data_IF_608839171423
#
_entry.id   IF_608839171423
#
_cell.length_a   1.000
_cell.length_b   1.000
_cell.length_c   1.000
_cell.angle_alpha   90.00
_cell.angle_beta   90.00
_cell.angle_gamma   90.00
#
_symmetry.space_group_name_H-M   'P 1'
#
loop_
_entity.id
_entity.type
_entity.pdbx_description
1 polymer ?
#
# COMPACT_ATOMS: atom_id res chain seq x y z
N UNK A 1 19.91 28.20 -2.23
CA UNK A 1 19.44 27.12 -3.35
C UNK A 1 20.07 26.49 -4.02
N UNK A 2 19.99 24.90 -3.54
CA UNK A 2 20.47 24.47 -3.67
C UNK A 2 19.91 23.42 -5.55
N UNK A 3 20.09 23.49 -6.56
CA UNK A 3 19.53 22.40 -7.41
C UNK A 3 20.17 21.31 -7.40
N UNK A 4 19.02 20.37 -7.23
CA UNK A 4 19.77 18.86 -7.39
C UNK A 4 18.50 18.05 -8.35
N UNK A 5 19.56 18.12 -9.60
CA UNK A 5 18.69 17.28 -10.56
C UNK A 5 18.12 15.51 -9.68
N UNK A 6 17.25 15.51 -9.95
CA UNK A 6 16.97 13.71 -9.26
C UNK A 6 17.25 13.05 -10.85
N UNK A 7 18.16 12.47 -10.49
CA UNK A 7 18.92 10.72 -11.37
C UNK A 7 17.98 10.11 -11.33
N UNK A 8 16.90 9.77 -11.71
CA UNK A 8 15.74 8.70 -12.47
C UNK A 8 16.71 7.58 -12.48
N UNK A 9 18.16 7.40 -11.95
CA UNK A 9 18.27 6.06 -12.27
C UNK A 9 19.08 5.16 -10.74
N UNK A 10 18.84 5.95 -9.66
CA UNK A 10 18.79 5.29 -8.51
C UNK A 10 17.18 5.03 -7.94
N UNK A 11 16.42 4.32 -8.31
CA UNK A 11 15.49 3.99 -7.71
C UNK A 11 15.44 3.97 -6.00
N UNK A 12 15.81 4.78 -5.32
CA UNK A 12 16.19 4.74 -3.73
C UNK A 12 15.13 3.24 -2.74
N UNK A 13 16.43 2.33 -2.35
CA UNK A 13 16.05 1.50 -1.75
C UNK A 13 15.52 1.71 -0.57
N UNK A 14 14.52 2.65 -0.34
CA UNK A 14 13.96 3.27 0.44
C UNK A 14 12.57 3.90 -0.18
N UNK A 15 12.01 2.21 -0.79
CA UNK A 15 10.39 2.53 -1.03
C UNK A 15 9.66 2.52 0.10
N UNK A 16 9.12 3.53 0.31
CA UNK A 16 7.71 4.27 0.83
C UNK A 16 7.65 3.49 2.65
N UNK A 17 7.43 4.38 3.58
CA UNK A 17 7.82 4.47 4.73
C UNK A 17 6.80 5.38 5.15
N UNK A 18 6.34 4.75 6.78
CA UNK A 18 5.87 5.55 7.49
C UNK A 18 5.90 6.67 8.12
N UNK A 19 7.35 7.18 7.92
CA UNK A 19 7.59 8.70 8.22
C UNK A 19 7.96 9.17 6.93
N UNK A 20 7.17 8.86 5.56
CA UNK A 20 7.14 10.01 4.39
C UNK A 20 6.24 11.06 4.71
N UNK A 21 5.19 10.63 6.12
CA UNK A 21 4.24 11.34 6.15
C UNK A 21 4.77 12.49 7.62
N UNK A 22 4.67 14.05 7.69
CA UNK A 22 4.42 14.60 9.23
C UNK A 22 2.93 14.59 9.50
N UNK A 23 2.78 14.19 10.53
CA UNK A 23 1.69 14.70 10.95
C UNK A 23 1.15 15.88 11.27
N UNK A 24 0.14 16.44 10.99
CA UNK A 24 -0.32 17.56 10.95
C UNK A 24 -1.27 18.06 12.10
N UNK A 25 -2.16 16.88 12.50
CA UNK A 25 -2.85 17.00 13.74
C UNK A 25 -2.53 15.82 14.90
N UNK A 26 -2.65 15.21 15.84
CA UNK A 26 -2.48 14.84 16.99
C UNK A 26 -2.94 13.79 16.46
N UNK A 27 -2.14 12.17 16.81
CA UNK A 27 -2.93 10.92 16.50
C UNK A 27 -3.86 10.63 17.53
N UNK A 28 -5.38 10.07 16.63
CA UNK A 28 -6.79 10.06 17.06
C UNK A 28 -6.41 8.32 17.19
N UNK A 29 -7.28 7.65 18.44
CA UNK A 29 -7.86 6.47 18.20
C UNK A 29 -8.74 5.76 17.63
N UNK A 30 -8.42 4.67 17.23
CA UNK A 30 -9.48 4.16 16.55
C UNK A 30 -9.98 2.90 17.29
N UNK A 31 -11.01 3.29 18.03
CA UNK A 31 -11.50 2.27 19.52
C UNK A 31 -11.81 0.86 18.95
N UNK A 32 -12.46 1.20 17.51
CA UNK A 32 -13.11 0.08 16.68
C UNK A 32 -13.13 -0.06 15.50
N UNK A 33 -11.68 -0.52 14.79
CA UNK A 33 -11.17 -0.63 13.90
C UNK A 33 -11.81 -1.51 12.87
N UNK A 34 -12.73 -2.73 13.78
CA UNK A 34 -13.63 -3.34 12.69
C UNK A 34 -14.70 -3.06 12.09
N UNK A 35 -15.50 -2.35 12.81
CA UNK A 35 -16.85 -1.05 12.48
C UNK A 35 -16.58 -0.07 11.87
N UNK A 36 -15.47 0.89 12.27
CA UNK A 36 -14.67 1.78 11.15
C UNK A 36 -14.30 1.52 9.41
N UNK A 37 -13.57 -0.09 9.35
CA UNK A 37 -13.12 -0.41 8.05
C UNK A 37 -14.37 -1.25 7.45
N UNK A 38 -15.48 -1.24 8.41
CA UNK A 38 -16.77 -1.31 7.36
C UNK A 38 -17.61 -0.91 7.05
N UNK A 39 -17.93 0.69 7.16
CA UNK A 39 -18.51 1.86 7.33
C UNK A 39 -17.09 2.67 6.22
N UNK A 40 -16.22 2.59 6.33
CA UNK A 40 -14.93 3.84 5.89
C UNK A 40 -13.93 3.09 5.17
N UNK A 41 -14.01 2.26 5.09
CA UNK A 41 -12.59 1.17 4.56
C UNK A 41 -12.68 1.87 3.00
N UNK A 42 -13.44 2.02 2.66
CA UNK A 42 -13.35 2.07 1.40
C UNK A 42 -12.86 3.04 0.94
N UNK A 43 -12.71 4.19 1.52
CA UNK A 43 -12.07 5.46 1.54
C UNK A 43 -10.35 5.79 1.29
N UNK A 44 -10.20 4.19 1.37
CA UNK A 44 -8.22 3.94 1.99
C UNK A 44 -8.06 3.12 1.21
N UNK A 45 -6.58 3.59 1.02
CA UNK A 45 -5.86 2.52 0.02
C UNK A 45 -5.03 2.20 0.79
N UNK A 46 -4.15 0.65 0.62
CA UNK A 46 -2.76 0.28 1.20
C UNK A 46 -1.90 1.19 0.80
N UNK A 47 -0.87 1.46 1.52
CA UNK A 47 -0.06 2.69 1.11
C UNK A 47 1.90 1.50 1.32
N UNK A 48 2.21 1.20 2.76
CA UNK A 48 3.39 0.43 2.57
C UNK A 48 3.10 -0.49 4.18
N UNK A 49 3.76 -1.40 4.36
CA UNK A 49 4.01 -2.29 5.61
C UNK A 49 5.16 -1.63 6.15
N UNK A 50 5.05 -1.34 7.79
CA UNK A 50 5.62 -1.16 8.47
C UNK A 50 6.01 -3.02 9.53
N UNK A 51 6.91 -3.47 9.10
CA UNK A 51 7.30 -3.83 9.60
C UNK A 51 7.91 -4.30 11.41
N UNK A 52 8.54 -3.40 11.51
CA UNK A 52 9.23 -2.68 12.77
C UNK A 52 8.31 -2.56 13.45
N UNK A 53 7.07 -1.68 13.35
CA UNK A 53 5.50 -1.55 14.02
C UNK A 53 4.55 -3.06 14.65
N UNK A 54 4.72 -3.73 13.06
CA UNK A 54 3.62 -4.58 13.13
C UNK A 54 2.44 -4.02 12.52
N UNK A 55 2.78 -2.63 11.24
CA UNK A 55 1.26 -2.21 11.06
C UNK A 55 1.12 -1.83 9.61
N UNK A 56 -0.21 -1.98 8.84
CA UNK A 56 -0.15 -1.48 7.52
C UNK A 56 -0.76 -0.18 7.61
N UNK A 57 -0.09 0.73 7.06
CA UNK A 57 -0.09 2.06 6.69
C UNK A 57 -1.31 1.73 5.38
N UNK A 58 -2.06 2.51 5.92
CA UNK A 58 -3.54 2.98 4.97
C UNK A 58 -3.50 4.80 4.55
N UNK A 59 -3.51 4.98 3.23
CA UNK A 59 -4.20 6.47 3.19
C UNK A 59 -5.15 6.68 2.62
N UNK A 60 -6.38 8.01 3.21
CA UNK A 60 -6.76 8.25 2.60
C UNK A 60 -6.42 9.50 1.67
N UNK A 61 -7.04 9.97 0.69
CA UNK A 61 -7.07 11.05 -0.42
C UNK A 61 -7.74 11.80 -0.28
N UNK A 62 -7.33 12.78 -0.96
CA UNK A 62 -8.52 14.12 -0.96
C UNK A 62 -9.52 13.93 -1.83
N UNK A 63 -10.80 14.32 -1.32
CA UNK A 63 -12.25 13.79 -2.04
C UNK A 63 -12.68 14.26 -3.70
N UNK A 64 -12.30 13.57 -4.28
CA UNK A 64 -12.67 13.76 -6.16
C UNK A 64 -11.23 13.00 -6.72
N UNK A 65 -9.94 13.03 -6.19
CA UNK A 65 -9.23 12.61 -6.74
C UNK A 65 -9.14 11.12 -7.31
N UNK A 66 -8.80 10.86 -8.79
CA UNK A 66 -9.31 9.87 -9.53
C UNK A 66 -7.51 9.35 -9.23
N UNK A 67 -6.82 8.19 -8.45
CA UNK A 67 -5.68 7.37 -8.37
C UNK A 67 -5.57 6.42 -9.67
N UNK A 68 -6.54 6.60 -10.56
CA UNK A 68 -6.47 5.30 -11.67
C UNK A 68 -5.82 6.68 -13.05
N UNK A 69 -5.89 7.75 -13.12
CA UNK A 69 -5.54 8.58 -13.93
C UNK A 69 -4.01 8.81 -13.65
N UNK A 70 -3.51 8.40 -12.82
CA UNK A 70 -1.67 8.60 -12.08
C UNK A 70 -0.69 7.28 -12.24
N UNK A 71 0.16 7.59 -12.93
CA UNK A 71 0.82 6.28 -13.64
C UNK A 71 1.61 5.67 -12.57
N UNK A 72 1.86 6.47 -11.19
CA UNK A 72 2.51 6.08 -10.44
C UNK A 72 1.54 5.93 -8.90
N UNK A 73 0.95 4.96 -8.70
CA UNK A 73 -0.28 4.77 -7.34
C UNK A 73 0.21 5.82 -6.23
N UNK A 74 1.58 5.63 -5.83
CA UNK A 74 2.33 5.92 -4.37
C UNK A 74 2.75 6.98 -4.86
N UNK A 75 3.30 7.82 -5.99
CA UNK A 75 3.58 9.26 -6.33
C UNK A 75 2.07 9.94 -5.98
N UNK A 76 0.97 9.42 -6.46
CA UNK A 76 -0.67 10.17 -6.41
C UNK A 76 -0.89 10.22 -4.90
N UNK A 77 -0.78 8.64 -3.96
CA UNK A 77 -1.13 8.97 -2.70
C UNK A 77 -0.49 9.62 -1.85
N UNK A 78 1.14 10.08 -1.97
CA UNK A 78 1.70 10.92 -1.45
C UNK A 78 1.36 12.30 -1.69
N UNK A 79 0.70 12.54 -2.91
CA UNK A 79 0.65 14.12 -3.16
C UNK A 79 -0.54 14.35 -2.45
N UNK A 80 -1.77 13.59 -3.09
CA UNK A 80 -2.51 13.72 -2.31
C UNK A 80 -3.36 13.69 -1.19
N UNK A 81 -2.34 12.86 -0.47
CA UNK A 81 -2.88 12.40 1.20
C UNK A 81 -4.14 13.58 1.69
N UNK A 82 -4.60 12.84 2.71
CA UNK A 82 -5.39 13.71 3.63
C UNK A 82 -6.16 13.31 4.93
N UNK A 83 -5.46 12.02 5.31
CA UNK A 83 -5.46 10.82 6.42
C UNK A 83 -4.61 9.78 6.31
N UNK A 84 -4.06 9.55 7.52
CA UNK A 84 -3.18 8.09 7.46
C UNK A 84 -4.37 7.32 8.66
N UNK A 85 -4.40 6.09 8.38
CA UNK A 85 -4.78 5.35 9.19
C UNK A 85 -3.59 3.76 9.29
N UNK A 86 -3.18 3.29 10.66
CA UNK A 86 -2.48 2.51 10.39
C UNK A 86 -3.35 1.51 11.38
N UNK A 87 -3.37 0.10 11.02
CA UNK A 87 -3.78 -1.14 11.31
C UNK A 87 -2.94 -1.86 11.97
N UNK A 88 -2.70 -2.80 12.98
CA UNK A 88 -1.95 -3.43 13.62
C UNK A 88 -2.19 -4.42 12.31
N UNK A 89 -1.48 -5.60 12.65
CA UNK A 89 -1.47 -7.05 11.99
C UNK A 89 -2.21 -7.82 12.81
N UNK A 90 -2.28 -7.77 14.15
CA UNK A 90 -3.51 -8.47 15.28
C UNK A 90 -4.60 -8.39 14.67
N UNK A 91 -5.15 -7.16 13.87
CA UNK A 91 -6.46 -7.35 13.49
C UNK A 91 -6.84 -7.07 12.36
N UNK A 92 -5.55 -7.52 11.48
CA UNK A 92 -6.17 -7.64 9.61
C UNK A 92 -6.74 -9.28 9.85
N UNK A 93 -6.95 -9.76 10.26
CA UNK A 93 -7.85 -10.82 10.44
C UNK A 93 -9.01 -10.81 10.21
N UNK A 94 -9.74 -9.77 11.12
CA UNK A 94 -10.48 -9.79 11.65
C UNK A 94 -11.30 -9.00 11.24
N UNK A 95 -10.46 -7.50 10.53
CA UNK A 95 -11.18 -6.68 9.79
C UNK A 95 -11.15 -7.18 8.12
N UNK A 96 -10.23 -8.52 7.49
CA UNK A 96 -10.57 -9.11 6.42
C UNK A 96 -11.72 -9.98 7.04
N UNK A 97 -12.22 -10.86 7.89
CA UNK A 97 -13.46 -11.40 7.94
C UNK A 97 -14.70 -10.42 7.86
N UNK A 98 -14.84 -9.31 8.31
CA UNK A 98 -15.46 -8.17 8.63
C UNK A 98 -16.25 -7.71 7.56
N UNK A 99 -14.98 -7.54 6.45
CA UNK A 99 -15.40 -7.13 4.78
C UNK A 99 -16.00 -7.98 4.07
N UNK A 100 -15.59 -9.47 4.24
CA UNK A 100 -15.79 -10.30 3.56
C UNK A 100 -16.59 -10.40 2.14
N UNK A 101 -17.89 -10.72 2.96
CA UNK A 101 -19.06 -10.32 2.20
C UNK A 101 -19.02 -9.37 1.32
N UNK A 102 -18.48 -8.28 1.93
CA UNK A 102 -18.74 -6.61 0.52
C UNK A 102 -17.42 -7.00 -0.56
N UNK A 103 -16.67 -7.64 -0.23
CA UNK A 103 -15.74 -8.02 -1.29
C UNK A 103 -15.64 -9.26 -2.23
N UNK A 104 -16.94 -9.89 -1.56
CA UNK A 104 -16.74 -11.42 -2.46
C UNK A 104 -17.16 -11.30 -4.16
N UNK A 105 -17.44 -10.31 -4.57
CA UNK A 105 -17.11 -10.16 -5.87
C UNK A 105 -16.46 -9.64 -6.58
N UNK A 106 -14.96 -9.09 -5.33
CA UNK A 106 -13.97 -8.50 -5.84
C UNK A 106 -12.90 -9.75 -6.40
N UNK A 107 -12.42 -9.57 -7.49
CA UNK A 107 -11.14 -10.53 -7.70
C UNK A 107 -10.01 -9.67 -8.04
N UNK A 108 -9.26 -9.83 -7.65
CA UNK A 108 -7.62 -9.43 -7.64
C UNK A 108 -7.29 -10.06 -8.49
N UNK A 109 -6.41 -9.65 -9.16
CA UNK A 109 -5.38 -10.37 -10.76
C UNK A 109 -4.09 -9.70 -10.67
N UNK A 110 -3.25 -10.17 -10.20
CA UNK A 110 -1.74 -9.80 -10.26
C UNK A 110 -0.99 -10.00 -11.63
N UNK A 111 -0.62 -9.11 -12.33
CA UNK A 111 -0.27 -9.32 -13.68
C UNK A 111 0.93 -8.87 -13.81
N UNK A 112 2.49 -9.85 -13.69
CA UNK A 112 3.54 -9.48 -14.23
C UNK A 112 4.09 -9.31 -15.42
N UNK A 113 4.52 -7.49 -15.75
CA UNK A 113 5.01 -7.55 -16.87
C UNK A 113 6.27 -6.82 -16.92
N UNK A 114 7.07 -6.82 -17.69
CA UNK A 114 8.67 -6.67 -17.38
C UNK A 114 8.51 -5.24 -17.94
N UNK A 115 9.39 -4.57 -17.65
CA UNK A 115 9.55 -3.00 -17.66
C UNK A 115 9.12 -2.69 -18.81
N UNK A 116 8.72 -1.64 -19.74
CA UNK A 116 8.70 -1.06 -21.09
C UNK A 116 7.48 -2.23 -21.80
N UNK A 117 6.97 -2.99 -21.71
CA UNK A 117 6.87 -4.01 -22.42
C UNK A 117 5.15 -3.86 -22.71
N UNK A 118 4.39 -2.16 -22.51
CA UNK A 118 3.38 -1.98 -22.74
C UNK A 118 2.26 -1.71 -21.29
N UNK A 119 2.71 -2.33 -19.95
CA UNK A 119 2.05 -2.46 -18.76
C UNK A 119 1.13 -1.24 -19.22
N UNK A 120 1.25 0.46 -19.52
CA UNK A 120 0.71 1.47 -19.76
C UNK A 120 -0.83 1.56 -20.17
N UNK A 121 -0.37 0.23 -21.81
CA UNK A 121 -2.03 -0.05 -22.48
C UNK A 121 -2.32 -1.02 -21.96
N UNK A 122 -1.99 -1.68 -21.44
CA UNK A 122 -3.02 -2.98 -20.51
C UNK A 122 -3.41 -2.11 -19.52
N UNK A 123 -3.12 -1.17 -18.68
CA UNK A 123 -3.75 -0.48 -17.52
C UNK A 123 -4.57 0.44 -18.18
N UNK A 124 -4.49 1.26 -18.99
CA UNK A 124 -5.48 1.93 -19.88
C UNK A 124 -6.64 0.82 -20.39
N UNK A 125 -6.82 0.13 -21.22
CA UNK A 125 -7.74 -0.55 -21.30
C UNK A 125 -7.91 -1.13 -20.52
N UNK A 126 -7.50 -1.71 -19.40
CA UNK A 126 -8.48 -2.31 -18.16
C UNK A 126 -9.49 -1.15 -17.85
N UNK A 127 -9.22 -0.10 -17.70
CA UNK A 127 -9.80 1.21 -16.75
C UNK A 127 -10.87 1.46 -17.69
N UNK A 128 -10.74 1.08 -19.21
CA UNK A 128 -11.93 1.66 -19.95
C UNK A 128 -12.94 0.85 -19.77
N UNK A 129 -12.65 -0.54 -19.49
CA UNK A 129 -13.80 -1.44 -18.92
C UNK A 129 -14.60 -1.20 -17.64
N UNK A 130 -15.99 -0.87 -17.40
CA UNK A 130 -16.76 -0.57 -16.49
C UNK A 130 -16.48 -1.30 -15.11
N UNK A 131 -16.16 -2.81 -15.36
CA UNK A 131 -16.41 -3.98 -14.29
C UNK A 131 -15.07 -4.43 -13.61
N UNK A 132 -13.84 -3.47 -14.38
CA UNK A 132 -12.20 -3.75 -14.17
C UNK A 132 -11.28 -2.44 -13.61
N UNK A 133 -10.42 -2.71 -12.74
CA UNK A 133 -9.81 -1.53 -12.38
C UNK A 133 -8.08 -1.90 -12.53
N UNK A 134 -7.28 -1.44 -13.10
CA UNK A 134 -5.99 -1.81 -13.51
C UNK A 134 -4.71 -0.71 -12.28
N UNK A 135 -4.16 -0.91 -11.69
CA UNK A 135 -3.36 0.01 -10.96
C UNK A 135 -2.14 -0.25 -11.34
N UNK A 136 -0.98 0.46 -11.70
CA UNK A 136 0.21 0.65 -12.44
C UNK A 136 1.04 0.19 -10.31
N UNK A 137 2.10 -0.36 -10.67
CA UNK A 137 3.45 -0.51 -9.70
C UNK A 137 2.52 0.08 -8.53
N UNK A 138 1.58 -1.27 -7.64
CA UNK A 138 1.23 -0.81 -6.16
C UNK A 138 2.28 -1.26 -5.61
N UNK A 139 3.03 -0.87 -4.80
CA UNK A 139 4.67 -1.27 -4.42
C UNK A 139 4.32 -1.60 -3.22
N UNK A 140 3.27 -1.38 -2.03
CA UNK A 140 2.84 -2.09 -1.27
C UNK A 140 2.99 -3.47 -0.98
N UNK A 141 2.74 -4.47 -2.29
CA UNK A 141 2.85 -5.92 -2.94
C UNK A 141 4.54 -6.18 -2.99
N UNK A 142 5.37 -5.13 -3.59
CA UNK A 142 6.72 -5.14 -3.98
C UNK A 142 7.44 -5.34 -2.65
N UNK A 143 6.69 -4.86 -2.01
CA UNK A 143 7.41 -4.48 0.00
C UNK A 143 7.15 -5.89 0.25
N UNK A 144 5.74 -6.83 0.39
CA UNK A 144 5.84 -7.22 1.15
C UNK A 144 6.54 -8.76 0.32
N UNK A 145 6.78 -8.80 -1.13
CA UNK A 145 7.77 -9.59 -1.57
C UNK A 145 8.84 -9.63 -1.05
N UNK A 146 9.71 -8.76 -1.48
CA UNK A 146 10.69 -8.11 -1.10
C UNK A 146 11.19 -8.97 0.59
N UNK A 147 10.50 -8.41 1.30
CA UNK A 147 10.11 -9.02 2.90
C UNK A 147 10.28 -10.62 2.69
N UNK A 148 9.59 -10.66 2.18
CA UNK A 148 9.34 -12.19 2.44
C UNK A 148 10.89 -12.99 1.47
N UNK A 149 11.40 -12.36 0.64
CA UNK A 149 12.47 -12.83 0.25
C UNK A 149 13.42 -12.99 1.42
N UNK A 150 13.87 -12.10 1.93
CA UNK A 150 14.48 -11.18 2.97
C UNK A 150 14.57 -12.45 3.43
N UNK A 151 13.57 -12.74 4.24
CA UNK A 151 13.40 -13.53 5.81
C UNK A 151 13.54 -14.98 4.82
N UNK A 152 13.35 -15.65 3.72
CA UNK A 152 13.87 -16.76 3.39
C UNK A 152 15.24 -17.06 2.94
N UNK A 153 15.93 -16.05 2.88
CA UNK A 153 17.75 -15.87 2.92
C UNK A 153 18.10 -15.33 4.60
N UNK A 154 17.85 -16.14 5.49
CA UNK A 154 17.35 -15.65 7.63
C UNK A 154 18.11 -13.79 7.40
N UNK A 155 17.56 -13.33 6.56
CA UNK A 155 17.48 -11.49 6.52
C UNK A 155 16.15 -11.35 7.45
N UNK A 156 16.45 -9.99 8.39
CA UNK A 156 15.67 -9.06 9.10
C UNK A 156 14.88 -8.37 8.05
N UNK A 157 13.08 -8.47 7.68
CA UNK A 157 12.82 -7.23 6.77
C UNK A 157 12.19 -6.01 7.09
N UNK A 158 13.06 -5.64 8.27
CA UNK A 158 13.39 -4.54 9.18
C UNK A 158 14.21 -3.88 10.26
N UNK A 159 14.10 -2.81 10.27
CA UNK A 159 14.96 -2.30 11.12
C UNK A 159 15.30 -2.91 12.95
N UNK A 160 14.14 -3.23 13.27
CA UNK A 160 13.93 -3.82 14.39
C UNK A 160 15.10 -5.00 15.11
N UNK A 161 15.53 -5.94 13.85
CA UNK A 161 15.92 -7.22 13.89
C UNK A 161 14.86 -8.49 14.47
N UNK A 162 14.01 -8.03 14.27
CA UNK A 162 12.43 -9.23 14.40
C UNK A 162 12.21 -9.83 13.25
N UNK A 163 11.79 -10.62 13.33
CA UNK A 163 10.78 -10.75 12.02
C UNK A 163 9.67 -11.51 12.54
N UNK A 164 8.91 -10.54 11.97
CA UNK A 164 7.18 -10.50 12.27
C UNK A 164 6.79 -12.01 12.08
N UNK A 165 5.67 -12.66 13.38
CA UNK A 165 5.23 -13.96 13.04
C UNK A 165 4.50 -14.01 11.66
N UNK A 166 4.12 -13.00 11.02
CA UNK A 166 3.24 -13.39 9.56
C UNK A 166 3.81 -13.57 8.39
N UNK A 167 5.86 -13.55 8.61
CA UNK A 167 6.17 -13.88 7.65
C UNK A 167 7.14 -14.73 7.77
N UNK A 168 6.85 -15.47 9.29
CA UNK A 168 7.61 -16.83 9.67
C UNK A 168 6.46 -18.02 8.74
N UNK A 169 7.35 -19.08 8.06
CA UNK A 169 6.85 -20.30 7.02
C UNK A 169 6.62 -20.90 7.95
N UNK A 170 5.14 -21.67 8.67
CA UNK A 170 5.23 -22.60 9.77
C UNK A 170 6.00 -23.99 9.35
#
# INVERSE_FOLDING_TARGET
MKNRAMNFEEEPDDLNHCDDFEAIEEDQPVDDVISFMKERGHEFSPYTVDWARETVLFVRTQEGVDLKEHFYLQLAQRTYVRGLLSIPFSHLPAVAAAVAERIADVRNIFVYITARCGSTLVVKATNALPSAMAIHAPDVYSIIAMAYGKVQNGETPGDTGKIPDVLRDD
#
